data_IF_680076973898
#
_entry.id   IF_680076973898
#
_cell.length_a   1.000
_cell.length_b   1.000
_cell.length_c   1.000
_cell.angle_alpha   90.00
_cell.angle_beta   90.00
_cell.angle_gamma   90.00
#
_symmetry.space_group_name_H-M   'P 1'
#
loop_
_entity.id
_entity.type
_entity.pdbx_description
1 polymer ?
#
# COMPACT_ATOMS: atom_id res chain seq x y z
N UNK A 1 -4.52 -5.54 -12.90
CA UNK A 1 -5.91 -6.73 -13.27
C UNK A 1 -7.78 -5.15 -13.31
N UNK A 2 -7.92 -5.58 -14.66
CA UNK A 2 -9.00 -4.69 -14.88
C UNK A 2 -10.38 -5.92 -14.20
N UNK A 3 -11.76 -5.06 -14.61
CA UNK A 3 -12.80 -6.23 -13.63
C UNK A 3 -13.24 -7.54 -14.52
N UNK A 4 -12.87 -7.45 -15.95
CA UNK A 4 -12.87 -8.76 -16.83
C UNK A 4 -11.99 -9.63 -16.78
N UNK A 5 -10.52 -9.32 -16.25
CA UNK A 5 -9.53 -10.17 -15.89
C UNK A 5 -9.95 -10.47 -14.60
N UNK A 6 -10.48 -9.94 -13.74
CA UNK A 6 -10.65 -10.43 -12.59
C UNK A 6 -11.71 -11.19 -12.19
N UNK A 7 -13.04 -11.16 -13.11
CA UNK A 7 -14.01 -12.37 -13.28
C UNK A 7 -13.15 -12.95 -13.75
N UNK A 8 -12.79 -13.19 -14.56
CA UNK A 8 -12.14 -14.23 -15.57
C UNK A 8 -11.25 -15.40 -14.74
N UNK A 9 -10.18 -15.07 -14.41
CA UNK A 9 -9.25 -15.58 -13.31
C UNK A 9 -9.85 -15.93 -12.11
N UNK A 10 -11.32 -15.35 -11.78
CA UNK A 10 -12.23 -15.88 -10.27
C UNK A 10 -12.78 -17.02 -10.88
N UNK A 11 -13.19 -17.06 -11.83
CA UNK A 11 -14.14 -18.13 -12.98
C UNK A 11 -12.93 -19.43 -13.17
N UNK A 12 -11.88 -19.44 -13.45
CA UNK A 12 -10.71 -20.27 -13.74
C UNK A 12 -10.44 -21.30 -12.66
N UNK A 13 -10.51 -20.69 -11.74
CA UNK A 13 -10.17 -21.00 -10.20
C UNK A 13 -11.87 -21.59 -9.41
N UNK A 14 -13.35 -21.15 -9.76
CA UNK A 14 -14.13 -21.60 -9.74
C UNK A 14 -14.90 -20.77 -7.97
N UNK A 15 -14.65 -19.82 -8.36
CA UNK A 15 -14.70 -18.35 -7.48
C UNK A 15 -15.16 -17.46 -7.87
N UNK A 16 -15.84 -17.73 -8.83
CA UNK A 16 -17.07 -16.22 -10.04
C UNK A 16 -17.84 -15.94 -8.56
N UNK A 17 -18.53 -16.51 -7.77
CA UNK A 17 -19.56 -16.25 -7.03
C UNK A 17 -18.90 -15.24 -5.95
N UNK A 18 -17.07 -15.07 -5.51
CA UNK A 18 -16.82 -14.69 -4.73
C UNK A 18 -16.27 -13.16 -5.23
N UNK A 19 -16.91 -12.83 -6.33
CA UNK A 19 -16.84 -11.44 -7.17
C UNK A 19 -16.95 -10.45 -6.53
N UNK A 20 -17.87 -10.48 -6.02
CA UNK A 20 -19.18 -8.77 -5.61
C UNK A 20 -18.04 -8.54 -3.84
N UNK A 21 -17.64 -9.75 -2.88
CA UNK A 21 -16.82 -9.79 -2.02
C UNK A 21 -15.34 -8.95 -2.42
N UNK A 22 -14.65 -9.76 -3.69
CA UNK A 22 -13.19 -9.64 -4.25
C UNK A 22 -13.64 -7.97 -4.59
N UNK A 23 -14.30 -7.27 -4.90
CA UNK A 23 -14.87 -5.96 -5.63
C UNK A 23 -14.99 -5.56 -3.95
N UNK A 24 -15.27 -5.69 -3.03
CA UNK A 24 -15.26 -4.85 -2.05
C UNK A 24 -14.13 -5.01 -1.55
N UNK A 25 -13.34 -6.22 -1.26
CA UNK A 25 -11.96 -5.79 -0.37
C UNK A 25 -10.64 -5.55 -1.08
N UNK A 26 -10.79 -5.43 -2.63
CA UNK A 26 -9.57 -5.74 -2.99
C UNK A 26 -9.93 -4.42 -4.08
N UNK A 27 -10.76 -3.48 -4.50
CA UNK A 27 -10.75 -2.42 -5.29
C UNK A 27 -9.24 -1.51 -4.84
N UNK A 28 -9.05 -1.52 -6.63
CA UNK A 28 -7.45 -1.21 -6.30
C UNK A 28 -7.90 0.48 -7.08
N UNK A 29 -7.21 0.96 -8.01
CA UNK A 29 -7.25 2.63 -8.11
C UNK A 29 -8.37 2.78 -9.46
N UNK A 30 -8.32 3.49 -10.14
CA UNK A 30 -9.25 3.72 -11.49
C UNK A 30 -8.20 4.43 -12.46
N UNK A 31 -7.84 3.97 -13.78
CA UNK A 31 -6.21 4.68 -14.35
C UNK A 31 -7.35 5.12 -15.34
N UNK A 32 -7.17 6.73 -16.00
CA UNK A 32 -7.68 7.21 -17.23
C UNK A 32 -9.56 6.75 -17.37
N UNK A 33 -9.31 6.25 -18.67
CA UNK A 33 -10.79 5.87 -19.50
C UNK A 33 -11.09 3.96 -18.91
N UNK A 34 -9.43 3.66 -18.80
CA UNK A 34 -10.14 2.25 -18.31
C UNK A 34 -10.41 2.19 -16.44
N UNK A 35 -12.02 1.49 -16.61
CA UNK A 35 -12.41 1.47 -15.83
C UNK A 35 -11.85 1.26 -14.16
N UNK A 36 -12.76 0.44 -13.51
CA UNK A 36 -11.73 -0.20 -11.77
C UNK A 36 -10.70 -1.03 -12.30
N UNK A 37 -9.38 -0.81 -11.70
CA UNK A 37 -8.61 -1.24 -11.73
C UNK A 37 -8.43 -2.34 -9.78
N UNK A 38 -8.05 -3.31 -10.15
CA UNK A 38 -8.24 -4.38 -8.78
C UNK A 38 -6.90 -4.54 -8.66
N UNK A 39 -6.17 -4.89 -7.30
CA UNK A 39 -5.28 -4.69 -6.68
C UNK A 39 -3.99 -6.39 -7.46
N UNK A 40 -3.34 -6.45 -7.89
CA UNK A 40 -3.36 -7.71 -8.73
C UNK A 40 -2.82 -8.91 -7.24
N UNK A 41 -2.19 -8.04 -6.24
CA UNK A 41 -1.40 -8.99 -5.06
C UNK A 41 -2.42 -9.33 -4.54
N UNK A 42 -3.41 -9.09 -3.87
CA UNK A 42 -4.61 -8.88 -3.04
C UNK A 42 -5.38 -10.11 -3.99
N UNK A 43 -5.62 -10.08 -4.90
CA UNK A 43 -6.54 -11.36 -5.92
C UNK A 43 -5.68 -12.14 -5.85
N UNK A 44 -4.17 -12.60 -5.95
CA UNK A 44 -3.50 -13.48 -6.36
C UNK A 44 -3.41 -13.88 -4.84
N UNK A 45 -3.45 -13.22 -3.95
CA UNK A 45 -3.02 -13.92 -2.41
C UNK A 45 -4.60 -14.52 -2.08
N UNK A 46 -5.90 -13.97 -2.49
CA UNK A 46 -7.02 -13.88 -2.20
C UNK A 46 -7.22 -15.93 -2.97
N UNK A 47 -7.05 -15.35 -4.16
CA UNK A 47 -6.90 -17.07 -4.39
C UNK A 47 -6.26 -18.32 -3.85
N UNK A 48 -5.01 -17.82 -3.46
CA UNK A 48 -4.26 -19.16 -3.42
C UNK A 48 -4.73 -19.75 -2.10
N UNK A 49 -5.29 -18.51 -1.22
CA UNK A 49 -5.49 -19.01 0.60
C UNK A 49 -7.25 -18.35 0.96
N UNK A 50 -8.15 -18.76 0.03
CA UNK A 50 -9.84 -18.71 -0.34
C UNK A 50 -10.07 -19.13 0.94
N UNK A 51 -10.16 -19.99 0.67
CA UNK A 51 -10.43 -21.42 2.30
C UNK A 51 -10.04 -20.49 3.34
N UNK A 52 -8.98 -19.50 3.56
CA UNK A 52 -8.52 -19.08 5.32
C UNK A 52 -9.71 -17.55 4.84
N UNK A 53 -10.87 -16.72 4.20
CA UNK A 53 -11.15 -16.03 4.18
C UNK A 53 -11.07 -14.78 3.57
N UNK A 54 -11.67 -13.66 3.65
CA UNK A 54 -10.81 -12.64 3.37
C UNK A 54 -9.68 -12.17 4.04
N UNK A 55 -8.60 -11.20 3.83
CA UNK A 55 -7.63 -10.51 4.58
C UNK A 55 -7.17 -9.74 3.79
N UNK A 56 -6.98 -8.45 4.83
CA UNK A 56 -6.36 -7.21 4.48
C UNK A 56 -4.87 -7.25 3.69
N UNK A 57 -4.68 -8.08 2.56
CA UNK A 57 -3.57 -8.34 1.73
C UNK A 57 -3.01 -7.04 0.94
N UNK A 58 -3.65 -5.78 0.99
CA UNK A 58 -3.32 -4.31 0.77
C UNK A 58 -2.32 -4.12 1.91
N UNK A 59 -2.29 -4.90 2.95
CA UNK A 59 -1.18 -3.86 4.20
C UNK A 59 -0.15 -4.42 3.49
N UNK A 60 0.04 -5.24 2.95
CA UNK A 60 1.43 -6.31 2.50
C UNK A 60 2.40 -5.07 1.30
N UNK A 61 1.33 -4.63 0.25
CA UNK A 61 1.42 -4.10 -0.46
C UNK A 61 2.10 -2.32 0.25
N UNK A 62 3.48 -2.72 0.24
CA UNK A 62 4.27 -1.15 -0.62
C UNK A 62 4.29 -0.33 0.41
N UNK A 63 4.13 0.07 1.45
CA UNK A 63 4.33 1.04 1.94
C UNK A 63 4.22 1.54 3.49
N UNK A 64 3.54 0.75 4.42
CA UNK A 64 3.25 0.86 5.39
C UNK A 64 3.75 0.15 6.14
N UNK A 65 4.51 -0.85 5.45
CA UNK A 65 5.23 -2.05 6.40
C UNK A 65 6.59 -1.36 6.63
N UNK A 66 7.12 -0.58 5.70
CA UNK A 66 8.53 0.47 5.44
C UNK A 66 8.33 1.40 5.88
N UNK A 67 7.01 2.21 6.22
CA UNK A 67 6.95 3.45 7.15
C UNK A 67 7.10 2.77 8.77
N UNK A 68 6.16 1.89 8.88
CA UNK A 68 6.36 1.12 10.35
C UNK A 68 7.51 0.88 10.61
N UNK A 69 8.57 -0.08 10.00
CA UNK A 69 9.56 0.31 9.87
C UNK A 69 10.57 1.71 10.50
N UNK A 70 10.40 2.64 9.81
CA UNK A 70 11.33 3.39 9.91
C UNK A 70 10.68 4.59 10.57
N UNK A 71 9.44 4.35 11.71
CA UNK A 71 9.17 5.14 12.96
C UNK A 71 9.63 4.25 13.78
N UNK A 72 9.56 3.39 13.65
CA UNK A 72 9.92 2.39 15.45
C UNK A 72 11.37 1.68 15.41
N UNK A 73 12.10 2.10 14.13
CA UNK A 73 13.53 1.41 14.68
C UNK A 73 14.66 2.37 14.86
N UNK A 74 14.54 3.79 14.11
CA UNK A 74 15.59 4.53 14.07
C UNK A 74 14.92 5.43 14.95
N UNK A 75 15.73 6.34 15.95
CA UNK A 75 15.52 7.28 16.79
C UNK A 75 13.70 7.40 16.93
N UNK A 76 12.99 6.56 17.67
CA UNK A 76 11.92 6.78 18.11
C UNK A 76 11.76 8.01 18.82
N UNK A 77 12.34 8.59 19.33
CA UNK A 77 12.07 9.69 20.22
C UNK A 77 12.26 10.85 18.92
N UNK A 78 13.08 11.10 18.42
CA UNK A 78 13.29 12.42 17.33
C UNK A 78 12.65 12.18 16.00
N UNK A 79 12.07 10.96 15.43
CA UNK A 79 11.14 11.19 13.90
C UNK A 79 9.58 11.37 15.06
N UNK A 80 9.41 10.49 15.90
CA UNK A 80 8.44 10.41 16.55
C UNK A 80 7.67 11.86 16.82
N UNK A 81 8.59 12.50 17.70
CA UNK A 81 8.68 13.68 18.25
C UNK A 81 8.25 14.92 16.81
N UNK A 82 8.74 14.76 16.00
CA UNK A 82 8.88 15.18 14.53
C UNK A 82 7.07 15.48 13.94
N UNK A 83 7.02 14.15 13.96
CA UNK A 83 5.68 13.84 13.57
C UNK A 83 4.45 14.35 14.67
N UNK A 84 4.90 14.41 16.22
CA UNK A 84 3.75 14.91 16.91
C UNK A 84 3.52 16.08 16.48
N UNK A 85 4.65 16.88 16.23
CA UNK A 85 4.49 18.49 16.07
C UNK A 85 3.94 18.63 14.28
N UNK A 86 3.90 17.77 13.69
CA UNK A 86 3.19 18.18 12.61
C UNK A 86 1.89 17.74 12.54
N UNK A 87 1.41 16.81 13.46
CA UNK A 87 -0.44 16.30 13.84
C UNK A 87 -0.47 17.59 14.61
N UNK A 88 -0.09 18.27 14.96
CA UNK A 88 -0.32 19.09 16.61
C UNK A 88 -0.13 20.65 15.16
N UNK A 89 0.23 20.50 13.98
CA UNK A 89 -0.30 21.85 13.14
C UNK A 89 1.41 22.68 12.79
N UNK A 90 2.41 22.01 13.44
CA UNK A 90 3.40 22.87 13.74
C UNK A 90 3.81 22.24 12.42
N UNK A 91 5.08 23.67 12.03
CA UNK A 91 5.55 23.47 10.76
C UNK A 91 6.56 22.69 11.11
N UNK A 92 7.93 21.57 10.50
CA UNK A 92 8.79 21.23 10.46
C UNK A 92 9.63 21.47 9.16
N UNK A 93 11.18 21.60 9.29
CA UNK A 93 11.88 21.97 8.00
C UNK A 93 12.67 20.50 7.95
N UNK A 94 12.54 19.83 6.66
CA UNK A 94 13.52 18.67 6.51
C UNK A 94 14.15 18.96 5.05
N UNK A 95 15.28 18.07 4.52
CA UNK A 95 15.51 17.65 3.36
C UNK A 95 14.48 16.93 2.53
N UNK A 96 14.13 17.30 1.30
CA UNK A 96 13.71 16.11 0.44
C UNK A 96 14.70 15.71 -0.89
N UNK A 97 14.57 14.68 -0.96
CA UNK A 97 15.42 14.12 -2.28
C UNK A 97 14.23 13.75 -3.44
N UNK A 98 14.62 14.21 -4.26
CA UNK A 98 13.65 14.50 -6.14
C UNK A 98 14.03 13.52 -6.31
N UNK A 99 14.68 12.65 -6.69
CA UNK A 99 14.74 10.98 -7.24
C UNK A 99 15.65 10.10 -6.18
N UNK A 100 14.96 9.09 -6.14
CA UNK A 100 15.51 7.93 -5.15
C UNK A 100 14.99 6.71 -5.62
N UNK A 101 15.24 5.46 -5.67
CA UNK A 101 14.83 3.95 -5.91
C UNK A 101 14.39 3.63 -4.99
N UNK A 102 13.03 2.69 -4.84
CA UNK A 102 12.85 2.20 -3.23
C UNK A 102 13.62 1.47 -2.72
N UNK A 103 14.67 0.88 -3.81
CA UNK A 103 15.71 -0.10 -2.94
C UNK A 103 16.54 1.03 -1.42
N UNK A 104 16.65 1.95 -2.12
CA UNK A 104 16.90 3.02 -1.29
C UNK A 104 16.75 3.15 -0.06
N UNK A 105 15.62 3.44 0.74
CA UNK A 105 14.77 3.50 1.34
C UNK A 105 15.34 2.61 3.04
N UNK A 106 16.23 1.47 2.79
CA UNK A 106 16.78 0.82 3.80
C UNK A 106 17.68 1.54 3.95
N UNK A 107 18.33 2.31 3.44
CA UNK A 107 19.71 2.75 3.85
C UNK A 107 19.69 4.30 4.51
N UNK A 108 18.85 5.46 3.46
CA UNK A 108 18.60 6.43 3.82
C UNK A 108 17.26 7.20 4.66
N UNK A 109 17.61 7.53 5.80
CA UNK A 109 16.81 8.23 6.91
C UNK A 109 15.29 8.97 6.40
N UNK A 110 16.24 10.21 5.34
CA UNK A 110 15.70 11.45 5.21
C UNK A 110 14.98 11.15 3.84
N UNK A 111 14.25 10.05 3.70
CA UNK A 111 13.18 9.08 2.81
C UNK A 111 12.13 9.24 3.15
N UNK A 112 12.38 9.41 4.41
CA UNK A 112 10.41 8.94 4.97
C UNK A 112 10.04 10.40 4.76
N UNK A 113 10.77 11.33 4.91
CA UNK A 113 9.87 12.68 4.75
C UNK A 113 9.65 12.46 3.20
N UNK A 114 10.68 12.54 2.50
CA UNK A 114 10.28 12.81 0.59
C UNK A 114 8.95 11.81 0.51
N UNK A 115 8.94 10.68 0.77
CA UNK A 115 7.58 9.65 1.36
C UNK A 115 6.51 10.24 0.97
N UNK A 116 6.52 10.74 2.32
CA UNK A 116 5.45 11.97 2.69
C UNK A 116 5.15 12.85 2.22
N UNK A 117 6.48 13.43 1.26
CA UNK A 117 5.95 15.10 0.55
C UNK A 117 4.88 14.45 -0.72
N UNK A 118 5.56 12.97 -1.03
CA UNK A 118 4.61 12.71 -2.35
C UNK A 118 3.51 12.10 -2.57
N UNK A 119 3.14 10.94 -1.20
CA UNK A 119 2.13 10.54 -1.12
C UNK A 119 0.81 10.60 -1.24
#
# INVERSE_FOLDING_TARGET
>A
FTEQETKDTLKYFGLEGHFPEVQKWYNGYKFGNTGQIYNPWSIVNYISRHEEGFKAYWINTGTDSLIKSRIVEPDLNRTYDTLQRLIAGQTIEKRIVDSFVFADFDTKKELLWTLLAFS
#
